data_IF_434092313386
#
_entry.id   IF_434092313386
#
_cell.length_a   1.000
_cell.length_b   1.000
_cell.length_c   1.000
_cell.angle_alpha   90.00
_cell.angle_beta   90.00
_cell.angle_gamma   90.00
#
_symmetry.space_group_name_H-M   'P 1'
#
loop_
_entity.id
_entity.type
_entity.pdbx_description
1 polymer ?
#
# COMPACT_ATOMS: atom_id res chain seq x y z
N UNK A 1 -3.93 -4.69 -7.99
CA UNK A 1 -4.30 -6.68 -7.53
C UNK A 1 -5.09 -6.55 -6.43
N UNK A 2 -4.96 -6.05 -5.09
CA UNK A 2 -5.95 -6.30 -4.19
C UNK A 2 -6.82 -5.29 -4.79
N UNK A 3 -7.10 -4.65 -4.85
CA UNK A 3 -8.05 -3.85 -5.22
C UNK A 3 -9.71 -4.78 -6.56
N UNK A 4 -8.75 -5.67 -7.27
CA UNK A 4 -9.22 -5.73 -8.37
C UNK A 4 -9.85 -7.51 -7.26
N UNK A 5 -8.86 -8.09 -6.52
CA UNK A 5 -10.04 -8.98 -5.97
C UNK A 5 -11.10 -8.95 -5.12
N UNK A 6 -10.82 -7.64 -4.73
CA UNK A 6 -12.01 -7.50 -3.85
C UNK A 6 -13.51 -7.12 -4.92
N UNK A 7 -12.94 -6.33 -5.88
CA UNK A 7 -13.71 -5.80 -7.27
C UNK A 7 -14.42 -7.41 -7.40
N UNK A 8 -13.61 -8.48 -7.75
CA UNK A 8 -14.42 -9.51 -8.03
C UNK A 8 -14.70 -10.12 -7.21
N UNK A 9 -14.34 -10.40 -5.81
CA UNK A 9 -15.10 -11.28 -5.04
C UNK A 9 -16.53 -10.31 -4.50
N UNK A 10 -16.90 -9.05 -4.77
CA UNK A 10 -17.73 -8.32 -4.30
C UNK A 10 -18.98 -8.76 -6.27
N UNK A 11 -18.32 -8.87 -6.99
CA UNK A 11 -18.80 -8.82 -8.31
C UNK A 11 -18.70 -9.48 -9.29
N UNK A 12 -18.51 -10.65 -9.17
CA UNK A 12 -17.43 -11.41 -10.48
C UNK A 12 -17.85 -11.37 -12.00
N UNK A 13 -19.64 -10.99 -12.01
CA UNK A 13 -19.79 -10.72 -13.58
C UNK A 13 -19.58 -9.80 -13.82
N UNK A 14 -19.21 -8.43 -12.65
CA UNK A 14 -19.37 -6.89 -13.51
C UNK A 14 -17.43 -7.00 -13.93
N UNK A 15 -16.64 -7.61 -13.03
CA UNK A 15 -15.42 -8.01 -12.90
C UNK A 15 -15.04 -8.12 -14.04
N UNK A 16 -15.77 -9.55 -14.63
CA UNK A 16 -15.46 -10.77 -15.69
C UNK A 16 -15.79 -9.66 -16.93
N UNK A 17 -16.88 -9.23 -17.06
CA UNK A 17 -17.65 -8.02 -17.98
C UNK A 17 -16.84 -7.09 -18.65
N UNK A 18 -15.70 -6.83 -18.17
CA UNK A 18 -14.61 -5.82 -18.18
C UNK A 18 -13.23 -6.50 -18.17
N UNK A 19 -12.80 -7.04 -17.63
CA UNK A 19 -11.39 -7.89 -17.18
C UNK A 19 -11.74 -9.34 -17.49
N UNK A 20 -10.39 -10.27 -18.18
CA UNK A 20 -10.66 -11.38 -18.11
C UNK A 20 -9.46 -11.66 -17.05
N UNK A 21 -8.51 -10.80 -16.47
CA UNK A 21 -7.28 -10.78 -15.52
C UNK A 21 -7.58 -9.80 -14.16
N UNK A 22 -6.88 -10.25 -13.30
CA UNK A 22 -6.79 -9.19 -12.31
C UNK A 22 -5.73 -7.94 -12.26
N UNK A 23 -4.87 -7.99 -13.50
CA UNK A 23 -4.09 -7.36 -13.04
C UNK A 23 -4.30 -6.23 -14.25
N UNK A 24 -5.28 -6.60 -15.18
CA UNK A 24 -5.58 -5.59 -16.33
C UNK A 24 -6.98 -4.37 -15.39
N UNK A 25 -7.23 -4.63 -14.04
CA UNK A 25 -7.60 -3.89 -13.15
C UNK A 25 -6.84 -3.14 -12.41
N UNK A 26 -6.44 -2.11 -13.16
CA UNK A 26 -5.54 -0.92 -12.50
C UNK A 26 -6.63 0.22 -12.41
N UNK A 27 -5.64 1.68 -11.78
CA UNK A 27 -6.58 2.69 -11.30
C UNK A 27 -7.56 3.71 -11.92
N UNK A 28 -7.26 3.45 -13.76
CA UNK A 28 -7.90 4.12 -14.61
C UNK A 28 -8.66 2.95 -15.16
N UNK A 29 -8.46 1.87 -14.83
CA UNK A 29 -9.50 1.03 -15.43
C UNK A 29 -10.44 -0.06 -14.43
N UNK A 30 -10.27 0.78 -13.27
CA UNK A 30 -11.34 0.03 -12.21
C UNK A 30 -12.55 -0.43 -12.61
N UNK A 31 -13.11 -1.78 -12.49
CA UNK A 31 -14.52 -2.45 -13.21
C UNK A 31 -15.20 -1.76 -11.87
N UNK A 32 -14.82 -1.73 -10.48
CA UNK A 32 -15.97 -1.82 -9.61
C UNK A 32 -15.75 -0.04 -9.54
N UNK A 33 -15.23 0.64 -9.89
CA UNK A 33 -14.52 2.11 -9.63
C UNK A 33 -14.80 2.44 -8.17
N UNK A 34 -15.43 3.54 -7.72
CA UNK A 34 -14.90 3.84 -6.28
C UNK A 34 -16.54 3.21 -5.31
N UNK A 35 -17.36 2.21 -5.76
CA UNK A 35 -18.31 1.71 -5.27
C UNK A 35 -17.85 0.52 -4.13
N UNK A 36 -16.44 0.41 -4.00
CA UNK A 36 -15.80 -0.30 -2.92
C UNK A 36 -14.63 0.43 -2.18
N UNK A 37 -14.51 1.47 -2.30
CA UNK A 37 -13.91 2.85 -1.91
C UNK A 37 -14.55 3.07 -0.59
N UNK A 38 -14.16 3.67 0.87
CA UNK A 38 -14.62 4.88 1.54
C UNK A 38 -13.10 5.36 2.31
N UNK A 39 -13.53 6.58 2.72
CA UNK A 39 -12.64 6.95 3.51
C UNK A 39 -11.93 6.97 5.13
N UNK A 40 -13.11 6.43 5.72
CA UNK A 40 -12.94 5.70 6.97
C UNK A 40 -13.89 4.92 7.57
N UNK A 41 -13.96 4.28 8.68
CA UNK A 41 -14.83 3.07 8.76
C UNK A 41 -16.09 3.69 9.19
N UNK A 42 -16.74 4.31 9.57
CA UNK A 42 -18.17 4.62 9.46
C UNK A 42 -19.03 4.90 7.93
N UNK A 43 -18.05 5.54 6.94
CA UNK A 43 -18.18 5.08 5.63
C UNK A 43 -19.00 4.31 5.24
N UNK A 44 -17.21 3.07 5.23
CA UNK A 44 -17.37 1.97 5.23
C UNK A 44 -19.11 0.98 5.35
N UNK A 45 -19.05 1.48 6.97
CA UNK A 45 -20.21 0.75 7.53
C UNK A 45 -21.54 1.11 7.14
N UNK A 46 -21.24 2.44 7.10
CA UNK A 46 -22.66 2.84 6.14
C UNK A 46 -23.17 2.03 4.93
N UNK A 47 -22.07 1.97 4.51
CA UNK A 47 -22.63 1.73 3.07
C UNK A 47 -22.67 -0.10 2.67
N UNK A 48 -21.86 -0.37 3.61
CA UNK A 48 -21.59 -2.13 3.68
C UNK A 48 -22.93 -3.01 4.72
N UNK A 49 -22.90 -2.21 6.03
CA UNK A 49 -23.47 -2.52 6.97
C UNK A 49 -24.98 -1.89 7.35
N UNK A 50 -25.45 -1.40 6.91
CA UNK A 50 -26.37 -0.64 6.96
C UNK A 50 -26.37 0.40 8.21
N UNK A 51 -25.33 1.11 8.59
CA UNK A 51 -24.63 1.99 9.73
C UNK A 51 -24.43 1.33 11.32
N UNK A 52 -25.37 -0.37 10.81
CA UNK A 52 -24.45 -1.12 12.15
C UNK A 52 -22.94 -1.16 12.76
N UNK A 53 -22.80 0.34 13.31
CA UNK A 53 -20.98 0.33 13.43
C UNK A 53 -20.88 -0.56 14.22
N UNK A 54 -21.36 -1.05 15.08
CA UNK A 54 -20.49 -1.91 16.53
C UNK A 54 -20.71 -3.14 16.04
N UNK A 55 -21.36 -3.89 14.70
CA UNK A 55 -21.42 -5.03 14.91
C UNK A 55 -19.91 -4.95 13.18
N UNK A 56 -20.27 -3.74 12.63
CA UNK A 56 -19.01 -3.45 11.40
C UNK A 56 -17.96 -4.08 12.42
N UNK A 57 -17.41 -3.07 13.66
CA UNK A 57 -16.27 -3.23 14.20
C UNK A 57 -15.74 -4.44 14.34
N UNK A 58 -17.14 -5.38 15.30
CA UNK A 58 -16.26 -6.30 15.99
C UNK A 58 -16.66 -7.98 15.47
N UNK A 59 -17.77 -7.76 14.13
CA UNK A 59 -18.08 -9.14 13.77
C UNK A 59 -17.03 -9.11 12.15
N UNK A 60 -16.93 -8.06 11.59
CA UNK A 60 -16.89 -7.85 10.15
C UNK A 60 -14.73 -8.81 10.42
N UNK A 61 -14.02 -8.70 9.22
CA UNK A 61 -12.34 -8.80 9.24
C UNK A 61 -11.89 -8.12 8.64
N UNK A 62 -11.37 -6.81 9.49
CA UNK A 62 -10.68 -6.03 9.07
C UNK A 62 -8.99 -6.02 8.46
N UNK A 63 -9.16 -6.20 7.55
CA UNK A 63 -7.69 -7.10 7.37
C UNK A 63 -6.77 -5.75 6.87
N UNK A 64 -5.70 -5.45 6.97
CA UNK A 64 -4.40 -4.01 6.59
C UNK A 64 -3.05 -5.42 6.31
N UNK A 65 -2.92 -4.49 4.90
CA UNK A 65 -1.75 -4.95 4.24
C UNK A 65 -0.59 -4.23 4.89
N UNK A 66 0.24 -5.15 5.36
CA UNK A 66 1.06 -4.09 5.72
C UNK A 66 2.60 -4.58 4.84
N UNK A 67 3.24 -3.41 4.54
CA UNK A 67 4.95 -3.50 3.96
C UNK A 67 6.14 -2.92 4.40
N UNK A 68 7.55 -3.72 4.41
CA UNK A 68 8.58 -3.25 5.36
C UNK A 68 8.70 -1.71 4.24
N UNK A 69 8.77 -0.72 5.36
CA UNK A 69 9.23 0.79 5.03
C UNK A 69 10.01 1.05 3.61
N UNK A 70 10.71 0.64 3.98
CA UNK A 70 12.00 0.96 2.77
C UNK A 70 11.80 0.08 1.24
N UNK A 71 10.96 -1.07 1.16
CA UNK A 71 10.72 -1.84 0.27
C UNK A 71 9.46 -0.86 -0.87
N UNK A 72 8.42 -0.29 0.41
CA UNK A 72 7.38 0.36 0.19
C UNK A 72 7.70 1.64 -0.46
N UNK A 73 8.54 2.56 0.16
CA UNK A 73 9.15 3.57 -0.28
C UNK A 73 9.87 4.06 -1.73
N UNK A 74 10.84 2.49 -1.33
CA UNK A 74 11.76 2.45 -2.96
C UNK A 74 10.47 2.55 -3.89
N UNK A 75 9.75 1.39 -4.00
CA UNK A 75 8.83 0.35 -4.90
C UNK A 75 7.56 2.02 -5.38
N UNK A 76 7.48 2.88 -4.52
CA UNK A 76 6.65 4.22 -5.21
C UNK A 76 7.40 5.19 -5.76
N UNK A 77 8.77 5.41 -5.16
CA UNK A 77 9.47 6.32 -5.46
C UNK A 77 10.28 5.97 -6.70
N UNK A 78 10.57 4.54 -7.20
CA UNK A 78 11.10 4.39 -8.62
C UNK A 78 9.73 4.68 -9.73
N UNK A 79 8.59 3.72 -8.89
CA UNK A 79 7.65 3.88 -10.15
C UNK A 79 7.52 5.40 -10.24
N UNK A 80 7.25 6.43 -9.38
CA UNK A 80 6.75 7.71 -9.73
C UNK A 80 7.78 8.72 -10.01
N UNK A 81 8.62 8.71 -9.18
CA UNK A 81 9.66 9.82 -9.30
C UNK A 81 10.82 9.48 -10.17
N UNK A 82 10.98 8.32 -11.04
CA UNK A 82 12.07 7.85 -11.60
C UNK A 82 11.27 6.93 -12.86
N UNK A 83 10.57 6.07 -13.06
CA UNK A 83 9.70 5.85 -14.55
C UNK A 83 8.72 6.75 -15.07
N UNK A 84 8.29 7.57 -14.44
CA UNK A 84 6.61 8.01 -14.48
C UNK A 84 7.12 9.67 -14.43
N UNK A 85 8.72 9.92 -14.33
CA UNK A 85 8.83 11.66 -14.14
C UNK A 85 8.39 12.35 -14.42
N UNK A 86 8.17 12.78 -15.79
CA UNK A 86 7.64 13.32 -16.90
C UNK A 86 6.15 13.07 -16.97
N UNK A 87 5.33 12.36 -15.99
CA UNK A 87 4.08 12.76 -15.62
C UNK A 87 3.61 13.93 -15.09
N UNK A 88 2.93 14.77 -15.11
CA UNK A 88 2.39 15.71 -14.46
C UNK A 88 2.09 15.56 -12.88
N UNK A 89 1.64 14.95 -12.62
CA UNK A 89 1.19 14.29 -11.49
C UNK A 89 2.11 13.74 -10.48
N UNK A 90 3.04 12.93 -11.05
CA UNK A 90 3.82 11.98 -10.58
C UNK A 90 4.94 13.48 -10.23
N UNK A 91 5.78 13.72 -10.94
CA UNK A 91 6.46 15.30 -10.74
C UNK A 91 6.05 15.94 -9.56
N UNK A 92 4.79 16.27 -9.57
CA UNK A 92 4.40 16.93 -8.45
C UNK A 92 4.21 16.32 -6.85
N UNK A 93 3.93 14.79 -7.04
CA UNK A 93 3.84 13.90 -6.04
C UNK A 93 5.34 13.88 -5.68
N UNK A 94 6.64 13.83 -6.66
CA UNK A 94 7.25 13.98 -6.24
C UNK A 94 8.59 15.18 -5.89
N UNK A 95 7.98 16.33 -5.80
CA UNK A 95 8.12 17.66 -5.35
C UNK A 95 8.70 18.36 -6.35
N UNK A 96 8.52 17.80 -7.37
CA UNK A 96 9.63 18.66 -8.69
C UNK A 96 11.31 18.12 -8.45
N UNK A 97 11.59 17.15 -7.47
CA UNK A 97 12.94 16.63 -7.61
C UNK A 97 13.66 15.80 -8.84
N UNK A 98 12.95 15.75 -9.98
CA UNK A 98 13.57 15.07 -10.92
C UNK A 98 14.23 13.40 -10.61
N UNK A 99 14.12 12.80 -9.99
CA UNK A 99 14.23 11.57 -9.37
C UNK A 99 15.39 11.93 -8.91
N UNK A 100 16.05 12.73 -7.86
CA UNK A 100 16.35 13.16 -6.67
C UNK A 100 15.84 12.26 -5.46
N UNK A 101 16.31 11.47 -4.90
CA UNK A 101 15.80 10.71 -3.41
C UNK A 101 16.22 11.81 -2.15
N UNK A 102 17.05 12.34 -2.34
CA UNK A 102 17.34 13.42 -1.30
C UNK A 102 16.60 14.22 -1.29
N UNK A 103 16.02 15.28 -2.25
CA UNK A 103 14.78 16.06 -2.44
C UNK A 103 13.55 15.44 -1.82
N UNK A 104 13.57 13.92 -2.52
CA UNK A 104 11.78 13.63 -2.06
C UNK A 104 11.92 13.32 -0.60
N UNK A 105 13.02 12.67 0.21
CA UNK A 105 12.84 12.47 1.34
C UNK A 105 12.81 14.10 2.53
N UNK A 106 13.53 14.94 1.80
CA UNK A 106 13.55 16.17 3.01
C UNK A 106 11.99 16.98 2.71
N UNK A 107 11.69 16.93 1.45
CA UNK A 107 10.36 17.54 1.35
C UNK A 107 9.35 16.85 2.02
N UNK A 108 9.26 14.97 1.56
CA UNK A 108 8.37 14.60 2.77
C UNK A 108 8.41 14.57 4.14
N UNK A 109 9.48 14.41 4.95
CA UNK A 109 9.50 15.01 5.81
C UNK A 109 8.92 16.24 6.46
N UNK A 110 8.84 17.24 5.54
CA UNK A 110 8.73 18.60 5.68
C UNK A 110 7.61 18.63 5.71
N UNK A 111 6.58 17.69 4.93
CA UNK A 111 5.08 17.82 4.20
C UNK A 111 4.52 17.07 5.32
N UNK A 112 5.43 15.58 6.19
CA UNK A 112 4.76 15.43 7.35
C UNK A 112 4.50 15.89 8.90
N UNK A 113 5.81 16.58 8.91
CA UNK A 113 5.81 17.52 10.18
C UNK A 113 4.59 19.20 9.91
N UNK A 114 4.14 19.70 8.82
CA UNK A 114 3.51 20.80 8.95
C UNK A 114 2.26 19.74 9.07
N UNK A 115 1.51 18.54 8.18
CA UNK A 115 0.71 17.69 8.16
C UNK A 115 0.01 17.57 9.67
N UNK A 116 0.94 16.83 10.93
CA UNK A 116 1.27 17.14 11.84
C UNK A 116 0.99 18.24 12.56
N UNK A 117 1.37 18.96 12.58
CA UNK A 117 1.47 20.35 13.38
C UNK A 117 -0.36 21.01 12.93
N UNK A 118 -1.10 20.38 11.97
CA UNK A 118 -1.91 20.85 11.04
C UNK A 118 -2.21 22.36 10.61
N UNK A 119 -0.87 22.63 10.18
CA UNK A 119 -0.24 23.76 9.21
C UNK A 119 -0.53 23.90 7.77
N UNK A 120 -0.52 22.71 6.73
CA UNK A 120 -0.92 22.27 5.99
C UNK A 120 -1.42 21.02 5.64
N UNK A 121 -2.33 20.84 4.40
CA UNK A 121 -2.86 19.40 4.02
C UNK A 121 -2.04 19.79 2.94
N UNK A 122 -2.11 18.31 2.64
CA UNK A 122 -1.38 17.18 1.02
C UNK A 122 -1.86 16.34 0.26
N UNK A 123 -1.95 16.28 -1.43
CA UNK A 123 -2.61 15.71 -1.88
C UNK A 123 -2.93 14.14 -1.81
N UNK A 124 -3.98 13.30 -2.38
CA UNK A 124 -4.09 12.23 -1.58
C UNK A 124 -3.26 11.62 -2.12
N UNK A 125 -2.70 12.07 -3.27
CA UNK A 125 -1.91 10.82 -3.65
C UNK A 125 -0.30 10.76 -3.19
N UNK A 126 0.16 12.30 -2.72
CA UNK A 126 1.36 11.95 -1.61
C UNK A 126 0.88 10.98 -0.42
N UNK A 127 -0.02 11.31 0.57
CA UNK A 127 -0.66 10.36 1.54
C UNK A 127 -0.25 8.69 0.72
N UNK A 128 -1.37 8.50 -0.26
CA UNK A 128 -1.07 7.14 -0.55
C UNK A 128 -0.19 6.13 -0.75
N UNK A 129 1.12 7.06 -1.41
CA UNK A 129 2.46 6.65 -1.65
C UNK A 129 3.14 6.72 -0.62
N UNK A 130 3.25 7.83 0.15
CA UNK A 130 4.16 8.33 0.53
C UNK A 130 4.50 8.71 2.20
N UNK A 131 2.95 8.29 3.13
CA UNK A 131 2.51 8.42 4.19
C UNK A 131 2.68 7.28 4.74
N UNK A 132 3.59 7.45 6.43
CA UNK A 132 3.62 6.01 7.00
C UNK A 132 2.01 5.62 7.37
N UNK A 133 2.22 3.70 7.26
CA UNK A 133 1.47 3.09 6.52
C UNK A 133 0.37 3.38 7.96
N UNK A 134 0.67 3.72 9.20
CA UNK A 134 0.68 3.61 10.47
C UNK A 134 -0.77 4.87 10.62
N UNK A 135 -0.32 5.74 9.77
CA UNK A 135 -1.02 7.37 9.43
C UNK A 135 -2.19 6.95 8.70
N UNK A 136 -2.32 5.65 8.12
CA UNK A 136 -3.39 5.61 6.93
C UNK A 136 -4.42 4.96 7.77
N UNK A 137 -5.40 4.85 7.10
CA UNK A 137 -6.79 3.66 7.39
C UNK A 137 -7.42 3.84 8.87
N UNK A 138 -7.34 4.82 9.39
CA UNK A 138 -7.49 5.08 10.86
C UNK A 138 -6.60 4.09 11.75
N UNK A 139 -5.56 3.64 11.79
CA UNK A 139 -5.25 2.56 11.95
C UNK A 139 -4.82 2.80 13.61
N UNK A 140 -4.58 3.78 13.90
CA UNK A 140 -3.97 4.30 15.29
C UNK A 140 -5.33 4.19 16.46
N UNK A 141 -7.13 4.76 15.60
CA UNK A 141 -7.91 4.60 16.39
C UNK A 141 -8.58 2.45 16.48
N UNK A 142 -7.92 1.66 15.62
CA UNK A 142 -8.88 0.57 15.32
C UNK A 142 -7.46 -0.34 14.69
N UNK A 143 -6.56 -0.07 15.37
CA UNK A 143 -5.19 -0.93 15.57
C UNK A 143 -5.70 -2.55 16.44
N UNK A 144 -6.41 -2.44 17.23
CA UNK A 144 -6.76 -3.79 17.99
C UNK A 144 -7.97 -4.39 16.97
N UNK A 145 -8.42 -4.02 16.43
CA UNK A 145 -9.67 -4.66 15.03
C UNK A 145 -8.79 -5.40 13.84
N UNK A 146 -7.61 -4.57 13.26
CA UNK A 146 -6.75 -4.83 12.40
C UNK A 146 -5.93 -6.52 12.36
N UNK A 147 -6.47 -7.21 11.42
CA UNK A 147 -5.52 -8.76 11.16
C UNK A 147 -4.80 -7.92 10.17
N UNK A 148 -3.50 -7.97 10.99
CA UNK A 148 -2.05 -7.49 9.99
C UNK A 148 -1.33 -8.84 9.15
N UNK A 149 -1.50 -8.54 7.72
CA UNK A 149 -1.06 -9.61 7.08
C UNK A 149 0.70 -8.70 6.29
N UNK A 150 1.44 -9.42 6.51
CA UNK A 150 2.74 -8.58 6.11
C UNK A 150 2.86 -9.17 4.44
N UNK A 151 2.93 -7.90 3.92
CA UNK A 151 3.47 -8.81 2.04
C UNK A 151 5.15 -8.34 2.26
N UNK A 152 5.87 -9.86 1.79
CA UNK A 152 6.74 -9.73 1.27
C UNK A 152 7.19 -9.88 -0.18
N UNK A 153 8.09 -9.13 -0.85
CA UNK A 153 8.10 -9.29 -2.31
C UNK A 153 9.07 -10.34 -2.82
N UNK A 154 9.79 -11.18 -1.67
CA UNK A 154 10.14 -12.18 -1.54
C UNK A 154 9.40 -14.01 -1.50
N UNK A 155 8.23 -13.55 -0.93
CA UNK A 155 7.45 -14.51 -0.08
C UNK A 155 6.05 -14.30 -0.43
N UNK A 156 6.00 -13.30 -1.74
CA UNK A 156 4.61 -13.15 -2.66
C UNK A 156 3.66 -14.58 -2.07
N UNK A 157 3.99 -15.55 -2.57
CA UNK A 157 3.21 -16.36 -2.30
C UNK A 157 2.81 -17.04 -1.25
N UNK A 158 3.40 -17.02 0.09
CA UNK A 158 3.25 -17.26 1.18
C UNK A 158 2.18 -15.54 1.58
N UNK A 159 2.33 -14.76 1.30
CA UNK A 159 1.19 -13.37 1.58
C UNK A 159 0.14 -13.58 1.02
N UNK A 160 0.12 -14.68 -0.60
CA UNK A 160 -1.00 -14.84 -0.87
C UNK A 160 -1.99 -15.97 -0.56
N UNK A 161 -1.00 -16.84 0.00
CA UNK A 161 -2.01 -18.23 0.78
C UNK A 161 -2.76 -17.65 2.19
N UNK A 162 -1.78 -16.69 2.77
CA UNK A 162 -2.79 -16.20 4.06
C UNK A 162 -3.96 -15.27 3.43
N UNK A 163 -3.74 -14.55 2.47
CA UNK A 163 -5.13 -13.74 2.31
C UNK A 163 -6.20 -14.37 1.63
N UNK A 164 -5.82 -16.04 0.68
CA UNK A 164 -6.93 -16.98 0.38
C UNK A 164 -7.67 -17.26 1.61
N UNK A 165 -6.66 -17.72 2.84
CA UNK A 165 -7.20 -18.20 4.05
C UNK A 165 -8.06 -17.69 5.17
N UNK A 166 -8.01 -16.01 4.86
CA UNK A 166 -8.70 -14.97 5.31
C UNK A 166 -10.05 -14.89 4.75
N UNK A 167 -10.20 -15.45 2.89
CA UNK A 167 -11.38 -15.16 2.29
C UNK A 167 -12.22 -16.65 2.64
N UNK A 168 -11.36 -17.95 2.42
CA UNK A 168 -11.82 -19.22 2.45
C UNK A 168 -12.76 -18.79 4.20
N UNK A 169 -12.37 -18.30 4.85
CA UNK A 169 -12.59 -18.33 6.42
C UNK A 169 -13.97 -17.66 6.20
N UNK A 170 -14.63 -16.69 5.28
CA UNK A 170 -15.60 -16.23 5.48
C UNK A 170 -16.43 -17.09 4.00
N UNK A 171 -16.45 -17.99 4.18
CA UNK A 171 -17.44 -18.73 2.94
C UNK A 171 -17.14 -18.12 1.42
N UNK A 172 -16.35 -17.66 0.94
CA UNK A 172 -15.59 -17.53 -0.50
C UNK A 172 -15.64 -18.85 -0.90
N UNK A 173 -16.05 -19.11 -2.09
CA UNK A 173 -16.81 -20.42 -2.86
C UNK A 173 -14.96 -20.94 -3.12
N UNK A 174 -14.73 -22.28 -3.62
CA UNK A 174 -13.30 -22.29 -3.74
C UNK A 174 -13.32 -22.51 -5.85
N UNK A 175 -14.16 -21.88 -6.30
CA UNK A 175 -14.20 -21.77 -7.75
C UNK A 175 -13.79 -20.62 -7.67
N UNK A 176 -14.07 -19.34 -7.11
CA UNK A 176 -13.69 -18.03 -6.83
C UNK A 176 -12.34 -18.14 -6.13
N UNK A 177 -11.71 -18.84 -5.03
CA UNK A 177 -10.14 -18.82 -4.65
C UNK A 177 -9.39 -19.15 -5.54
N UNK A 178 -10.12 -20.47 -6.68
CA UNK A 178 -8.71 -20.96 -7.27
C UNK A 178 -8.72 -19.88 -8.53
N UNK A 179 -9.78 -19.10 -8.48
CA UNK A 179 -9.05 -18.30 -10.08
C UNK A 179 -8.52 -17.35 -9.13
N UNK A 180 -8.11 -16.68 -7.90
CA UNK A 180 -7.80 -16.00 -7.83
C UNK A 180 -6.37 -16.27 -7.42
N UNK A 181 -6.63 -17.23 -6.66
CA UNK A 181 -5.38 -18.46 -6.63
C UNK A 181 -4.05 -18.80 -8.34
N UNK A 182 -4.77 -18.68 -8.81
CA UNK A 182 -4.18 -18.93 -10.62
C UNK A 182 -3.78 -17.61 -10.81
N UNK A 183 -4.58 -16.94 -10.98
CA UNK A 183 -4.25 -15.15 -11.27
C UNK A 183 -3.08 -14.89 -10.20
N UNK A 184 -2.98 -15.15 -9.47
CA UNK A 184 -1.87 -14.71 -8.27
C UNK A 184 -0.35 -15.41 -8.60
N UNK A 185 -0.65 -16.43 -9.47
CA UNK A 185 0.59 -17.20 -10.01
C UNK A 185 1.38 -17.14 -10.99
N UNK A 186 0.08 -16.40 -11.91
CA UNK A 186 0.99 -16.24 -13.50
C UNK A 186 0.51 -14.86 -14.02
N UNK A 187 0.26 -14.00 -12.85
CA UNK A 187 0.28 -12.45 -13.05
C UNK A 187 1.09 -11.80 -11.82
N UNK A 188 1.85 -10.54 -13.01
CA UNK A 188 1.96 -9.30 -11.74
C UNK A 188 1.08 -8.41 -12.47
N UNK A 189 1.48 -7.75 -11.34
CA UNK A 189 0.69 -6.09 -10.99
C UNK A 189 1.21 -5.36 -11.94
N UNK A 190 0.61 -4.51 -12.75
CA UNK A 190 0.43 -3.64 -14.10
C UNK A 190 1.87 -2.77 -13.63
N UNK A 191 2.03 -2.29 -12.13
CA UNK A 191 3.00 -1.41 -11.57
C UNK A 191 4.04 -1.98 -11.00
N UNK A 192 4.16 -3.41 -11.27
CA UNK A 192 5.15 -4.00 -10.37
C UNK A 192 6.55 -3.55 -10.95
N UNK A 193 7.58 -2.66 -9.88
CA UNK A 193 8.95 -2.34 -10.28
C UNK A 193 9.86 -2.94 -9.29
N UNK A 194 9.69 -4.24 -8.36
CA UNK A 194 10.46 -5.00 -7.46
C UNK A 194 10.92 -5.89 -8.80
N UNK A 195 12.28 -6.48 -8.31
CA UNK A 195 13.74 -6.90 -8.71
C UNK A 195 13.85 -6.65 -10.51
N UNK A 196 13.39 -5.09 -10.99
CA UNK A 196 13.95 -4.77 -12.20
C UNK A 196 15.35 -4.26 -11.55
N UNK A 197 16.28 -3.86 -12.52
CA UNK A 197 17.25 -3.09 -12.65
C UNK A 197 17.12 -1.55 -12.13
N UNK A 198 16.66 -1.01 -12.32
CA UNK A 198 15.96 0.40 -11.99
C UNK A 198 16.02 0.36 -10.43
N UNK A 199 15.09 -0.79 -9.87
CA UNK A 199 14.75 -0.39 -8.59
C UNK A 199 15.70 -1.43 -7.60
N UNK A 200 16.79 -1.54 -8.16
CA UNK A 200 18.04 -2.47 -7.37
C UNK A 200 18.67 -1.23 -7.36
N UNK A 201 19.30 -0.39 -8.83
CA UNK A 201 19.36 1.03 -8.26
C UNK A 201 19.10 1.46 -7.18
N UNK A 202 18.12 1.85 -7.43
CA UNK A 202 17.01 2.99 -6.22
C UNK A 202 17.36 2.71 -4.77
N UNK A 203 17.68 1.04 -4.68
CA UNK A 203 17.78 0.32 -3.47
C UNK A 203 19.37 0.71 -3.15
N UNK A 204 20.51 0.45 -3.97
CA UNK A 204 21.77 0.27 -3.73
C UNK A 204 22.09 2.11 -3.40
N UNK A 205 21.40 3.14 -4.58
CA UNK A 205 21.55 4.46 -3.76
C UNK A 205 21.51 4.83 -2.33
N UNK A 206 19.86 4.16 -2.16
CA UNK A 206 19.34 4.03 -0.17
C UNK A 206 20.49 4.21 0.63
N UNK A 207 20.59 2.49 0.42
CA UNK A 207 21.50 1.85 1.09
C UNK A 207 22.98 2.15 1.32
N UNK A 208 23.84 2.56 0.39
CA UNK A 208 24.64 3.15 0.31
C UNK A 208 24.76 4.60 0.80
N UNK A 209 24.00 5.35 1.17
CA UNK A 209 24.00 6.58 1.72
C UNK A 209 23.53 6.50 3.46
N UNK A 210 24.36 6.56 4.83
CA UNK A 210 24.05 6.68 5.95
C UNK A 210 23.07 7.88 6.14
N UNK A 211 22.72 9.00 5.41
CA UNK A 211 22.36 10.33 5.81
C UNK A 211 20.38 9.96 5.62
N UNK A 212 20.41 9.62 4.25
CA UNK A 212 19.27 8.77 3.51
C UNK A 212 18.41 7.80 4.43
N UNK A 213 19.62 6.90 5.02
CA UNK A 213 19.15 5.62 5.55
C UNK A 213 18.18 6.09 7.04
N UNK A 214 18.57 6.99 7.41
CA UNK A 214 18.28 8.24 8.55
C UNK A 214 17.35 8.75 8.34
N UNK A 215 17.04 9.64 7.44
CA UNK A 215 16.14 10.37 7.08
C UNK A 215 14.45 9.42 6.67
N UNK A 216 15.06 8.47 6.03
CA UNK A 216 13.92 7.58 5.88
C UNK A 216 13.43 6.59 7.43
N UNK A 217 14.03 6.41 7.99
CA UNK A 217 14.08 5.49 9.27
C UNK A 217 13.61 6.50 10.34
N UNK A 218 13.76 7.94 10.03
CA UNK A 218 12.67 9.14 10.91
C UNK A 218 11.55 9.31 10.43
N UNK A 219 11.36 9.30 8.83
CA UNK A 219 10.19 9.23 8.27
C UNK A 219 8.94 8.16 8.56
N UNK A 220 9.19 6.89 8.39
CA UNK A 220 8.85 5.72 9.42
C UNK A 220 9.20 4.96 10.09
N UNK A 221 9.63 5.69 11.18
CA UNK A 221 9.86 5.19 12.39
C UNK A 221 8.84 4.17 13.37
N UNK A 222 7.55 5.01 13.26
CA UNK A 222 6.56 4.24 13.91
C UNK A 222 6.34 2.79 13.05
N UNK A 223 6.00 2.50 12.33
CA UNK A 223 5.80 1.53 10.76
C UNK A 223 7.19 0.90 11.39
N UNK A 224 8.13 0.89 11.69
CA UNK A 224 9.46 -0.19 11.88
C UNK A 224 8.91 -0.65 12.92
N UNK A 225 8.70 0.33 14.02
CA UNK A 225 7.98 -0.14 15.39
C UNK A 225 6.86 -1.31 15.91
N UNK A 226 5.85 -0.46 15.08
CA UNK A 226 4.63 -1.02 15.33
C UNK A 226 4.06 -2.31 14.49
N UNK A 227 4.96 -2.46 13.39
CA UNK A 227 5.05 -3.89 12.41
C UNK A 227 6.19 -4.77 13.04
N UNK A 228 6.62 -4.61 13.69
CA UNK A 228 8.10 -5.48 14.11
C UNK A 228 8.96 -5.50 12.65
N UNK A 229 9.91 -4.86 12.20
CA UNK A 229 10.98 -4.64 11.27
C UNK A 229 12.02 -4.19 11.76
N UNK A 230 13.01 -4.42 11.31
CA UNK A 230 14.23 -3.77 12.02
C UNK A 230 14.56 -2.45 11.24
N UNK A 231 14.98 -1.02 12.06
CA UNK A 231 15.55 -0.20 11.49
C UNK A 231 16.68 -0.59 10.50
N UNK A 232 17.24 -0.13 9.61
CA UNK A 232 17.93 -0.12 8.54
C UNK A 232 19.52 0.77 9.20
N UNK A 233 19.11 1.52 10.32
CA UNK A 233 20.27 2.07 10.99
C UNK A 233 20.78 1.01 11.59
N UNK A 234 22.02 0.42 11.71
CA UNK A 234 22.68 -0.18 12.25
C UNK A 234 22.99 1.07 13.75
N UNK A 235 22.89 0.83 14.92
CA UNK A 235 23.11 2.00 16.00
C UNK A 235 24.71 2.14 15.54
N UNK A 236 25.22 3.62 14.94
CA UNK A 236 26.30 4.34 15.15
C UNK A 236 26.68 3.55 16.29
N UNK A 237 27.19 2.47 16.83
CA UNK A 237 28.01 2.77 18.28
C UNK A 237 29.43 3.79 17.68
N UNK A 238 28.79 5.27 18.67
CA UNK A 238 29.85 6.03 19.20
C UNK A 238 31.26 5.91 19.37
#
# INVERSE_FOLDING_TARGET
MIGAILCYLYNDKLFLSKHKHLNEDYWASRACSNKLVGSNFYQISTKFNKGKFKEFQNKWKHVIIIRNPIERFISGFTHLCVLSMNDSNSLSTCYHCKGNMECVLKNLYKTLKAYSNKEKDTTFHIKYHFFPQTWLCQYQKYKNKYIKVKYESLKKEQFYLKLLKIFRSRNVSEKKLNFIKWELNHSQSFHATNGTSINERQREILYNSPYLLKLLSIIYYDDFVEFGFDLPIKYIKN
#
